data_IF_068520237471
#
_entry.id   IF_068520237471
#
_cell.length_a   1.000
_cell.length_b   1.000
_cell.length_c   1.000
_cell.angle_alpha   90.00
_cell.angle_beta   90.00
_cell.angle_gamma   90.00
#
_symmetry.space_group_name_H-M   'P 1'
#
loop_
_entity.id
_entity.type
_entity.pdbx_description
1 polymer ?
#
# COMPACT_ATOMS: atom_id res chain seq x y z
N UNK A 1 -11.41 3.81 12.76
CA UNK A 1 -10.84 2.80 11.86
C UNK A 1 -10.89 2.47 10.52
N UNK A 2 -10.18 3.64 9.79
CA UNK A 2 -10.54 3.97 7.83
C UNK A 2 -9.57 4.19 7.61
N UNK A 3 -8.53 5.12 8.13
CA UNK A 3 -7.43 6.22 7.75
C UNK A 3 -6.26 5.40 7.25
N UNK A 4 -5.99 4.12 7.76
CA UNK A 4 -5.28 3.37 7.97
C UNK A 4 -5.22 2.98 5.85
N UNK A 5 -6.12 2.23 5.86
CA UNK A 5 -6.65 1.49 4.38
C UNK A 5 -6.71 2.96 3.57
N UNK A 6 -7.60 3.90 3.53
CA UNK A 6 -7.54 5.09 2.81
C UNK A 6 -5.93 5.62 2.41
N UNK A 7 -4.83 5.75 3.42
CA UNK A 7 -4.04 5.73 3.03
C UNK A 7 -2.94 5.17 2.52
N UNK A 8 -3.37 3.66 2.71
CA UNK A 8 -2.72 2.98 1.91
C UNK A 8 -3.37 2.43 0.61
N UNK A 9 -4.35 2.89 0.25
CA UNK A 9 -4.92 3.17 -1.18
C UNK A 9 -4.53 3.60 -1.93
N UNK A 10 -4.30 5.34 -1.17
CA UNK A 10 -3.85 6.35 -1.76
C UNK A 10 -2.84 6.01 -2.28
N UNK A 11 -1.49 5.46 -0.73
CA UNK A 11 -0.21 5.33 -1.69
C UNK A 11 0.24 4.43 -2.86
N UNK A 12 -0.43 3.62 -2.68
CA UNK A 12 -0.79 1.91 -3.94
C UNK A 12 -1.00 2.64 -5.37
N UNK A 13 -1.81 3.87 -5.35
CA UNK A 13 -2.25 4.61 -6.51
C UNK A 13 -1.06 5.34 -6.93
N UNK A 14 -0.51 5.74 -6.21
CA UNK A 14 0.50 6.71 -6.20
C UNK A 14 1.25 6.32 -7.91
N UNK A 15 1.35 7.04 -8.25
CA UNK A 15 2.03 6.78 -9.51
C UNK A 15 3.78 7.25 -9.52
N UNK A 16 4.43 7.87 -8.17
CA UNK A 16 5.53 7.92 -7.85
C UNK A 16 6.05 7.02 -7.25
N UNK A 17 5.16 5.98 -6.56
CA UNK A 17 5.28 4.72 -5.69
C UNK A 17 5.91 3.74 -6.73
N UNK A 18 7.24 2.99 -6.30
CA UNK A 18 7.86 1.85 -7.69
C UNK A 18 6.72 0.65 -6.70
N UNK A 19 6.47 -0.08 -7.17
CA UNK A 19 5.64 -1.11 -6.86
C UNK A 19 6.54 -2.39 -6.85
N UNK A 20 7.66 -2.50 -7.65
CA UNK A 20 8.42 -3.10 -7.38
C UNK A 20 9.60 -3.14 -5.66
N UNK A 21 9.64 -1.92 -5.37
CA UNK A 21 10.24 -1.60 -4.30
C UNK A 21 9.42 -1.74 -3.26
N UNK A 22 8.26 -1.42 -3.31
CA UNK A 22 6.90 -1.55 -2.19
C UNK A 22 7.35 -3.24 -2.14
N UNK A 23 6.98 -4.35 -3.09
CA UNK A 23 7.50 -5.60 -2.98
C UNK A 23 8.51 -6.33 -2.26
N UNK A 24 9.63 -5.53 -2.29
CA UNK A 24 10.67 -5.99 -1.46
C UNK A 24 10.58 -5.40 -0.23
N UNK A 25 10.03 -4.51 0.33
CA UNK A 25 10.02 -3.81 1.54
C UNK A 25 8.74 -4.44 2.35
N UNK A 26 7.49 -4.84 2.26
CA UNK A 26 6.61 -5.26 2.38
C UNK A 26 6.48 -6.79 2.63
N UNK A 27 7.08 -7.39 1.33
CA UNK A 27 7.28 -8.52 0.66
C UNK A 27 5.95 -8.89 0.38
N UNK A 28 5.36 -8.27 -0.62
CA UNK A 28 3.65 -8.43 -0.66
C UNK A 28 4.34 -8.83 -1.97
N UNK A 29 4.03 -9.61 -3.05
CA UNK A 29 3.88 -10.07 -4.40
C UNK A 29 3.45 -8.78 -5.19
N UNK A 30 4.45 -8.44 -6.03
CA UNK A 30 4.21 -6.65 -7.08
C UNK A 30 2.81 -7.62 -7.85
N UNK A 31 2.38 -8.82 -8.06
CA UNK A 31 1.24 -9.04 -8.54
C UNK A 31 -0.13 -8.33 -7.94
N UNK A 32 -0.18 -8.56 -6.53
CA UNK A 32 -1.12 -8.02 -5.48
C UNK A 32 -0.66 -6.84 -5.50
N UNK A 33 -0.03 -5.92 -5.52
CA UNK A 33 0.34 -4.85 -5.46
C UNK A 33 -0.35 -4.10 -6.79
N UNK A 34 -0.38 -4.63 -7.36
CA UNK A 34 -1.02 -4.24 -9.15
C UNK A 34 -1.94 -4.65 -9.02
N UNK A 35 -2.95 -5.54 -8.62
CA UNK A 35 -4.18 -5.74 -8.32
C UNK A 35 -4.55 -4.65 -7.56
N UNK A 36 -4.11 -4.38 -6.43
CA UNK A 36 -4.51 -3.36 -5.16
C UNK A 36 -4.45 -2.14 -5.62
N UNK A 37 -3.95 -1.53 -6.67
CA UNK A 37 -3.72 -0.12 -7.38
C UNK A 37 -5.06 -0.29 -8.25
N UNK A 38 -5.73 -1.41 -9.26
CA UNK A 38 -6.29 -1.46 -9.74
C UNK A 38 -7.81 -1.43 -9.15
N UNK A 39 -7.75 -2.12 -8.09
CA UNK A 39 -9.18 -2.47 -6.70
C UNK A 39 -8.41 -2.58 -5.51
N UNK A 40 -8.76 -1.20 -5.40
CA UNK A 40 -8.80 -0.81 -3.77
C UNK A 40 -9.71 -2.14 -2.48
N UNK A 41 -10.75 -2.35 -2.70
CA UNK A 41 -11.55 -3.00 -2.26
C UNK A 41 -10.81 -4.15 -1.95
N UNK A 42 -10.22 -4.65 -2.99
CA UNK A 42 -9.32 -6.04 -3.11
C UNK A 42 -8.23 -5.97 -1.68
N UNK A 43 -7.73 -4.42 -1.30
CA UNK A 43 -6.98 -4.17 -0.03
C UNK A 43 -7.41 -4.65 1.15
N UNK A 44 -9.12 -4.29 1.44
CA UNK A 44 -10.32 -4.37 1.86
C UNK A 44 -9.93 -5.62 2.47
N UNK A 45 -10.30 -6.85 1.49
CA UNK A 45 -10.27 -8.26 1.60
C UNK A 45 -9.14 -9.06 1.86
N UNK A 46 -8.32 -8.02 1.55
CA UNK A 46 -6.78 -8.99 1.90
C UNK A 46 -6.40 -8.76 3.70
N UNK A 47 -5.12 -9.48 4.18
CA UNK A 47 -5.13 -9.43 5.08
C UNK A 47 -4.68 -7.63 5.43
N UNK A 48 -5.22 -7.53 7.03
CA UNK A 48 -4.86 -6.43 7.68
C UNK A 48 -3.53 -5.49 8.02
N UNK A 49 -2.91 -6.78 8.06
CA UNK A 49 -1.43 -6.55 8.29
C UNK A 49 -0.35 -6.36 7.10
N UNK A 50 -1.08 -6.52 5.93
CA UNK A 50 -0.62 -5.90 4.42
C UNK A 50 -0.93 -4.57 4.39
N UNK A 51 -2.32 -4.32 4.53
CA UNK A 51 -3.02 -2.53 4.57
C UNK A 51 -1.59 -1.41 5.73
N UNK A 52 -1.69 -2.31 6.44
CA UNK A 52 -1.27 -1.49 7.98
C UNK A 52 0.55 -1.08 7.41
N UNK A 53 1.04 -2.38 7.05
CA UNK A 53 2.15 -2.40 6.89
C UNK A 53 2.73 -1.04 5.57
N UNK A 54 1.72 -0.81 4.46
CA UNK A 54 1.53 -0.10 3.24
C UNK A 54 1.30 1.21 3.77
N UNK A 55 0.80 1.53 4.81
CA UNK A 55 -0.21 2.60 5.79
C UNK A 55 1.23 3.18 6.27
N UNK A 56 2.07 2.46 7.25
CA UNK A 56 3.62 3.23 8.01
C UNK A 56 4.51 3.10 6.56
N UNK A 57 4.81 2.41 5.94
CA UNK A 57 5.55 3.05 5.31
C UNK A 57 5.19 4.38 4.35
N UNK A 58 3.96 4.72 3.41
CA UNK A 58 3.53 5.68 3.39
C UNK A 58 3.13 7.25 4.38
N UNK A 59 3.29 6.54 5.65
CA UNK A 59 3.28 7.64 6.39
C UNK A 59 4.85 7.95 6.91
N UNK A 60 5.87 6.50 6.76
CA UNK A 60 7.33 7.24 6.71
C UNK A 60 7.67 8.54 5.70
N UNK A 61 7.11 7.81 4.52
CA UNK A 61 7.76 8.82 3.52
C UNK A 61 7.10 10.17 3.00
N UNK A 62 6.32 10.15 4.17
CA UNK A 62 5.39 11.57 4.16
C UNK A 62 5.48 12.46 5.33
N UNK A 63 6.57 11.89 6.38
CA UNK A 63 6.98 12.55 7.24
C UNK A 63 8.76 13.29 7.08
N UNK A 64 9.09 12.80 6.18
CA UNK A 64 10.42 13.12 5.09
C UNK A 64 10.27 14.45 3.92
N UNK A 65 9.16 14.22 4.02
CA UNK A 65 8.80 16.07 2.32
C UNK A 65 8.42 17.08 3.31
#
# INVERSE_FOLDING_TARGET
>A
MTNDLEIAAKFITDRKVNLVELSKETGISHTTLARFRHDPEQMRRASWDKVYQLAETAKKRKDEE
#
